data_IF_505286708258
#
_entry.id   IF_505286708258
#
_cell.length_a   1.000
_cell.length_b   1.000
_cell.length_c   1.000
_cell.angle_alpha   90.00
_cell.angle_beta   90.00
_cell.angle_gamma   90.00
#
_symmetry.space_group_name_H-M   'P 1'
#
loop_
_entity.id
_entity.type
_entity.pdbx_description
1 polymer ?
#
# COMPACT_ATOMS: atom_id res chain seq x y z
N UNK A 1 8.77 -3.98 -5.01
CA UNK A 1 8.85 -3.74 -3.56
C UNK A 1 7.96 -4.97 -3.40
N UNK A 2 8.74 -6.14 -2.36
CA UNK A 2 7.84 -7.27 -1.97
C UNK A 2 6.70 -6.60 -0.45
N UNK A 3 5.47 -6.85 -0.07
CA UNK A 3 5.12 -6.24 1.17
C UNK A 3 3.83 -7.75 1.07
N UNK A 4 3.76 -7.83 2.24
CA UNK A 4 2.23 -8.51 2.68
C UNK A 4 1.34 -8.76 2.16
N UNK A 5 0.17 -9.57 1.69
CA UNK A 5 -0.93 -9.68 0.67
C UNK A 5 -1.81 -8.43 1.21
N UNK A 6 -2.62 -8.48 2.59
CA UNK A 6 -3.13 -7.68 2.69
C UNK A 6 -2.60 -6.09 2.58
N UNK A 7 -1.42 -5.98 3.36
CA UNK A 7 -1.37 -4.21 2.47
C UNK A 7 -1.15 -4.36 1.03
N UNK A 8 -0.89 -5.07 -0.22
CA UNK A 8 -0.83 -4.92 -1.16
C UNK A 8 -2.30 -4.70 -1.46
N UNK A 9 -3.25 -5.09 -1.12
CA UNK A 9 -4.41 -5.12 -1.55
C UNK A 9 -5.37 -3.74 -1.19
N UNK A 10 -4.99 -3.27 0.21
CA UNK A 10 -4.99 -2.05 0.42
C UNK A 10 -4.27 -0.82 -0.70
N UNK A 11 -3.27 -1.26 -0.88
CA UNK A 11 -2.50 -0.05 -1.43
C UNK A 11 -3.27 -0.46 -2.85
N UNK A 12 -3.75 -1.17 -3.67
CA UNK A 12 -4.41 -1.88 -5.14
C UNK A 12 -6.08 -1.05 -5.09
N UNK A 13 -6.58 -1.05 -3.93
CA UNK A 13 -7.81 -0.24 -2.85
C UNK A 13 -7.98 1.01 -3.38
N UNK A 14 -6.95 1.70 -2.88
CA UNK A 14 -6.90 3.16 -3.05
C UNK A 14 -6.55 3.51 -4.66
N UNK A 15 -5.68 2.91 -5.08
CA UNK A 15 -4.61 2.97 -6.56
C UNK A 15 -6.41 3.11 -7.26
N UNK A 16 -7.37 1.95 -7.36
CA UNK A 16 -8.31 1.97 -7.89
C UNK A 16 -9.50 2.93 -7.65
N UNK A 17 -9.85 3.65 -6.63
CA UNK A 17 -10.74 4.29 -6.22
C UNK A 17 -10.06 6.07 -6.60
N UNK A 18 -9.27 5.98 -7.66
CA UNK A 18 -8.37 6.94 -7.96
C UNK A 18 -8.96 8.49 -7.60
N UNK A 19 -8.85 8.37 -6.11
CA UNK A 19 -9.11 9.70 -5.16
C UNK A 19 -8.06 10.39 -5.09
N UNK A 20 -7.09 9.76 -4.90
CA UNK A 20 -5.31 10.63 -4.98
C UNK A 20 -4.63 10.57 -6.07
N UNK A 21 -3.48 10.89 -5.70
CA UNK A 21 -2.03 10.46 -6.61
C UNK A 21 -1.43 9.68 -5.74
N UNK A 22 -1.24 8.60 -6.11
CA UNK A 22 -0.15 7.56 -5.41
C UNK A 22 0.82 8.42 -4.65
N UNK A 23 1.49 9.01 -4.89
CA UNK A 23 2.62 10.15 -4.42
C UNK A 23 2.15 11.30 -3.29
N UNK A 24 1.09 11.04 -3.49
CA UNK A 24 0.42 11.87 -1.85
C UNK A 24 0.27 10.74 -0.84
N UNK A 25 1.15 10.05 -0.04
CA UNK A 25 1.73 9.33 1.22
C UNK A 25 0.96 9.49 2.28
N UNK A 26 0.53 10.76 2.56
CA UNK A 26 -0.70 10.96 3.90
C UNK A 26 -1.61 10.84 3.52
N UNK A 27 -2.23 11.12 2.22
CA UNK A 27 -3.54 10.91 1.26
C UNK A 27 -3.72 9.34 1.42
N UNK A 28 -3.36 8.76 0.43
CA UNK A 28 -3.09 7.63 0.52
C UNK A 28 -3.31 6.52 1.98
N UNK A 29 -2.60 7.23 3.34
CA UNK A 29 -2.78 5.97 4.26
C UNK A 29 -4.20 6.16 4.77
N UNK A 30 -4.27 7.82 4.79
CA UNK A 30 -6.09 8.29 5.14
C UNK A 30 -6.94 7.14 4.08
N UNK A 31 -6.82 7.39 3.16
CA UNK A 31 -8.00 6.68 2.56
C UNK A 31 -7.88 5.13 2.44
N UNK A 32 -6.44 4.72 2.62
CA UNK A 32 -6.65 3.05 3.27
C UNK A 32 -7.02 2.95 4.43
N UNK A 33 -7.18 3.17 5.47
CA UNK A 33 -7.79 3.61 6.75
C UNK A 33 -9.23 3.77 6.67
N UNK A 34 -9.67 4.58 5.67
CA UNK A 34 -11.15 4.91 5.12
C UNK A 34 -11.61 3.71 4.28
N UNK A 35 -11.31 3.07 3.55
CA UNK A 35 -11.41 2.07 2.70
C UNK A 35 -11.46 0.42 3.57
N UNK A 36 -11.22 0.54 4.92
CA UNK A 36 -10.92 -0.37 5.63
C UNK A 36 -9.77 -1.44 5.46
N UNK A 37 -8.74 -0.75 5.36
CA UNK A 37 -7.23 -1.12 5.15
C UNK A 37 -6.54 -0.62 6.19
N UNK A 38 -6.97 -1.07 7.20
CA UNK A 38 -5.60 -0.42 8.49
C UNK A 38 -3.69 -0.92 8.29
N UNK A 39 -4.09 -2.07 8.15
CA UNK A 39 -2.35 -2.84 7.87
C UNK A 39 -2.32 -1.70 6.84
N UNK A 40 -2.81 -1.42 5.98
CA UNK A 40 -2.34 -0.95 4.71
C UNK A 40 -2.18 0.42 5.10
N UNK A 41 -2.73 1.18 5.58
CA UNK A 41 -2.54 2.63 6.01
C UNK A 41 -1.22 2.12 7.14
N UNK A 42 -1.44 1.72 8.35
CA UNK A 42 -0.38 1.52 9.00
C UNK A 42 0.99 1.61 8.27
N UNK A 43 1.22 0.21 7.49
CA UNK A 43 2.68 -0.16 6.43
C UNK A 43 2.71 1.48 5.60
N UNK A 44 2.16 1.74 5.06
CA UNK A 44 2.77 2.72 4.16
C UNK A 44 3.17 4.30 5.07
N UNK A 45 2.90 4.88 6.34
CA UNK A 45 2.98 5.26 7.52
C UNK A 45 4.48 4.80 7.69
N UNK A 46 4.38 3.73 7.87
CA UNK A 46 5.89 3.71 9.34
C UNK A 46 6.92 3.04 7.89
N UNK A 47 6.76 2.62 6.47
CA UNK A 47 7.16 2.67 5.62
C UNK A 47 7.82 3.61 4.41
N UNK A 48 8.34 4.80 4.36
CA UNK A 48 8.06 5.47 3.58
C UNK A 48 8.71 5.54 2.15
N UNK A 49 10.15 4.85 2.31
CA UNK A 49 11.40 4.64 1.37
C UNK A 49 10.52 3.78 0.45
N UNK A 50 10.39 2.33 1.26
CA UNK A 50 9.61 1.25 0.64
C UNK A 50 8.50 1.47 -0.15
N UNK A 51 7.54 2.56 0.59
CA UNK A 51 6.32 2.72 -0.71
C UNK A 51 6.62 3.73 -1.63
N UNK A 52 7.37 4.53 -1.31
CA UNK A 52 8.04 5.15 -2.47
C UNK A 52 8.50 4.48 -4.26
N UNK A 53 9.47 3.75 -3.08
CA UNK A 53 9.93 2.33 -4.13
C UNK A 53 8.76 1.60 -5.07
N UNK A 54 7.95 1.30 -4.10
CA UNK A 54 6.91 0.42 -4.96
C UNK A 54 6.28 1.06 -5.63
N UNK A 55 5.66 2.47 -5.74
CA UNK A 55 5.19 3.57 -6.14
C UNK A 55 5.45 3.62 -7.78
N UNK A 56 7.09 3.78 -7.52
CA UNK A 56 8.10 4.10 -8.79
C UNK A 56 8.32 2.31 -9.60
N UNK A 57 8.23 1.30 -9.00
CA UNK A 57 8.74 -0.02 -9.35
C UNK A 57 7.85 -0.74 -9.42
N UNK A 58 6.35 -0.67 -8.99
CA UNK A 58 5.95 -1.90 -8.30
C UNK A 58 5.53 -2.63 -6.78
N UNK A 59 4.35 -3.43 -6.99
CA UNK A 59 4.39 -3.18 -5.10
C UNK A 59 4.04 -5.29 -6.12
N UNK A 60 4.62 -6.19 -5.25
CA UNK A 60 4.49 -7.56 -4.99
C UNK A 60 4.03 -8.09 -3.95
N UNK A 61 2.91 -8.98 -3.79
CA UNK A 61 3.04 -10.17 -2.68
C UNK A 61 4.09 -10.81 -2.34
N UNK A 62 4.60 -10.60 -1.51
CA UNK A 62 5.31 -11.36 -0.24
C UNK A 62 5.11 -13.15 -0.90
N UNK A 63 5.20 -13.95 -1.70
CA UNK A 63 5.40 -15.29 -1.53
C UNK A 63 5.13 -15.49 -0.32
N UNK A 64 4.15 -16.08 -0.01
CA UNK A 64 4.00 -16.89 1.56
C UNK A 64 4.19 -18.08 0.82
N UNK A 65 5.31 -18.34 2.02
CA UNK A 65 6.60 -19.53 1.87
C UNK A 65 5.05 -20.77 2.36
N UNK A 66 4.83 -21.58 1.23
CA UNK A 66 4.27 -22.39 0.86
C UNK A 66 5.08 -23.62 1.56
N UNK A 67 4.27 -23.98 2.46
CA UNK A 67 4.46 -25.52 3.54
C UNK A 67 4.89 -26.48 2.27
#
# INVERSE_FOLDING_TARGET
MRVPAAVLEGILAVRRCGLTNMLDRPVVADLAEKLGFPDAARWIETHPSDYAEGVFRGFEAEEGGGR
#
